data_IF_025957169001
#
_entry.id   IF_025957169001
#
_cell.length_a   1.000
_cell.length_b   1.000
_cell.length_c   1.000
_cell.angle_alpha   90.00
_cell.angle_beta   90.00
_cell.angle_gamma   90.00
#
_symmetry.space_group_name_H-M   'P 1'
#
loop_
_entity.id
_entity.type
_entity.pdbx_description
1 polymer ?
#
# COMPACT_ATOMS: atom_id res chain seq x y z
N UNK A 1 -6.59 10.73 -17.26
CA UNK A 1 -6.91 11.14 -18.76
C UNK A 1 -7.08 9.87 -19.69
N UNK A 2 -8.43 9.61 -20.59
CA UNK A 2 -8.81 8.96 -21.11
C UNK A 2 -8.77 8.97 -22.61
N UNK A 3 -8.42 7.92 -23.51
CA UNK A 3 -8.47 7.97 -24.70
C UNK A 3 -10.26 8.14 -25.58
N UNK A 4 -11.27 7.74 -24.59
CA UNK A 4 -12.56 8.19 -24.71
C UNK A 4 -12.76 9.32 -24.96
N UNK A 5 -14.25 9.83 -25.90
CA UNK A 5 -14.30 11.30 -25.80
C UNK A 5 -15.08 11.56 -24.67
N UNK A 6 -15.20 13.01 -24.54
CA UNK A 6 -16.25 13.94 -23.51
C UNK A 6 -17.40 13.04 -23.46
N UNK A 7 -17.92 12.99 -24.74
CA UNK A 7 -19.73 12.26 -24.60
C UNK A 7 -19.48 10.59 -23.70
N UNK A 8 -18.19 9.75 -24.21
CA UNK A 8 -18.46 9.14 -23.54
C UNK A 8 -18.07 8.55 -21.92
N UNK A 9 -17.17 10.35 -21.44
CA UNK A 9 -16.48 10.33 -20.18
C UNK A 9 -17.82 10.83 -19.33
N UNK A 10 -18.88 11.91 -20.20
CA UNK A 10 -20.13 12.22 -19.78
C UNK A 10 -20.76 11.40 -18.66
N UNK A 11 -21.24 10.35 -19.79
CA UNK A 11 -22.12 9.18 -19.48
C UNK A 11 -21.84 8.04 -18.64
N UNK A 12 -20.43 7.95 -18.67
CA UNK A 12 -19.38 7.59 -17.60
C UNK A 12 -19.88 8.14 -15.91
N UNK A 13 -19.60 9.56 -16.30
CA UNK A 13 -19.35 10.20 -14.84
C UNK A 13 -20.39 10.65 -14.14
N UNK A 14 -22.18 10.47 -14.97
CA UNK A 14 -23.41 10.49 -14.62
C UNK A 14 -23.88 9.08 -13.78
N UNK A 15 -23.16 8.01 -14.77
CA UNK A 15 -23.46 6.65 -14.28
C UNK A 15 -23.18 6.62 -12.85
N UNK A 16 -21.77 6.98 -12.69
CA UNK A 16 -21.07 6.65 -11.67
C UNK A 16 -20.92 8.08 -10.32
N UNK A 17 -22.08 8.97 -10.63
CA UNK A 17 -21.63 10.07 -9.59
C UNK A 17 -20.56 10.93 -9.73
N UNK A 18 -19.49 11.00 -10.62
CA UNK A 18 -18.72 11.62 -10.68
C UNK A 18 -18.54 13.41 -10.77
N UNK A 19 -18.01 13.74 -9.61
CA UNK A 19 -18.94 15.51 -9.57
C UNK A 19 -17.57 15.97 -10.44
N UNK A 20 -16.39 15.45 -10.45
CA UNK A 20 -15.09 16.27 -11.08
C UNK A 20 -14.64 16.49 -12.28
N UNK A 21 -14.59 16.99 -13.14
CA UNK A 21 -13.96 16.96 -15.11
C UNK A 21 -13.52 15.73 -14.90
N UNK A 22 -13.80 14.92 -16.09
CA UNK A 22 -12.60 13.84 -16.65
C UNK A 22 -12.13 14.41 -17.72
N UNK A 23 -10.76 14.00 -18.24
CA UNK A 23 -10.17 14.34 -19.33
C UNK A 23 -10.01 13.56 -19.90
N UNK A 24 -10.80 14.13 -21.05
CA UNK A 24 -10.63 13.07 -22.89
C UNK A 24 -9.60 13.41 -23.61
N UNK A 25 -8.71 12.50 -23.95
CA UNK A 25 -7.57 13.00 -25.36
C UNK A 25 -7.73 11.49 -26.30
N UNK A 26 -9.08 12.08 -27.33
CA UNK A 26 -9.49 11.36 -28.14
C UNK A 26 -8.40 11.14 -29.28
N UNK A 27 -8.34 9.65 -29.32
CA UNK A 27 -7.39 9.24 -30.47
C UNK A 27 -5.53 9.46 -29.55
N UNK A 28 -5.76 9.97 -28.76
CA UNK A 28 -4.34 9.24 -27.12
C UNK A 28 -3.59 10.05 -28.07
N UNK A 29 -3.18 11.65 -28.60
CA UNK A 29 -2.74 12.19 -28.94
C UNK A 29 -1.28 12.94 -27.59
N UNK A 30 -2.16 13.08 -26.32
CA UNK A 30 -1.25 13.17 -25.26
C UNK A 30 -0.71 11.95 -24.83
N UNK A 31 -1.25 11.10 -24.74
CA UNK A 31 -1.17 9.93 -24.34
C UNK A 31 0.44 9.40 -24.69
N UNK A 32 0.94 9.26 -26.33
CA UNK A 32 1.40 9.25 -27.20
C UNK A 32 2.57 10.10 -26.96
N UNK A 33 2.43 11.44 -26.90
CA UNK A 33 3.32 12.26 -26.65
C UNK A 33 4.09 12.34 -25.27
N UNK A 34 3.30 11.54 -24.55
CA UNK A 34 3.81 11.60 -22.85
C UNK A 34 4.63 9.93 -23.22
N UNK A 35 4.54 9.11 -24.57
CA UNK A 35 4.92 7.77 -24.46
C UNK A 35 4.47 6.63 -23.50
N UNK A 36 3.01 6.95 -23.03
CA UNK A 36 2.15 6.20 -22.14
C UNK A 36 1.63 5.79 -22.55
N UNK A 37 1.39 5.33 -23.91
CA UNK A 37 0.62 4.59 -25.11
C UNK A 37 1.34 3.31 -24.50
N UNK A 38 -0.09 2.11 -24.45
CA UNK A 38 -0.08 0.90 -24.00
C UNK A 38 -0.12 0.15 -25.51
N UNK A 39 1.33 0.00 -26.35
CA UNK A 39 1.27 -0.29 -27.19
C UNK A 39 0.98 -2.17 -27.67
N UNK A 40 0.52 -2.66 -26.48
CA UNK A 40 -0.12 -3.99 -26.59
C UNK A 40 -1.34 -3.72 -26.50
N UNK A 41 -2.13 -3.20 -26.71
CA UNK A 41 -3.80 -2.82 -26.46
C UNK A 41 -4.02 -2.88 -27.90
N UNK A 42 -4.95 -3.85 -28.01
CA UNK A 42 -5.32 -4.22 -29.42
C UNK A 42 -7.21 -3.86 -29.55
N UNK A 43 -7.94 -3.77 -30.61
CA UNK A 43 -8.82 -3.52 -30.75
C UNK A 43 -9.83 -2.21 -29.80
N UNK A 44 -10.70 -2.81 -29.36
CA UNK A 44 -11.80 -1.64 -28.20
C UNK A 44 -10.72 -1.02 -27.16
N UNK A 45 -9.77 -1.32 -27.24
CA UNK A 45 -8.24 -1.09 -26.14
C UNK A 45 -7.72 -0.19 -26.68
N UNK A 46 -7.59 0.13 -28.15
CA UNK A 46 -6.47 0.20 -28.63
C UNK A 46 -6.56 2.20 -28.81
N UNK A 47 -5.14 2.49 -28.42
CA UNK A 47 -5.31 4.12 -27.91
C UNK A 47 -5.13 4.23 -26.22
N UNK A 48 -5.47 2.85 -25.24
CA UNK A 48 -5.39 2.88 -23.73
C UNK A 48 -4.07 3.34 -23.26
N UNK A 49 -3.04 4.12 -22.43
CA UNK A 49 -2.16 4.21 -21.33
C UNK A 49 -2.10 2.94 -21.00
N UNK A 50 -0.48 2.36 -20.71
CA UNK A 50 -0.30 1.92 -19.31
C UNK A 50 -0.88 2.81 -18.04
N UNK A 51 -1.31 1.62 -17.39
CA UNK A 51 -1.98 2.98 -16.15
C UNK A 51 -0.70 2.98 -15.29
N UNK A 52 -1.11 5.10 -14.88
CA UNK A 52 -0.09 5.31 -14.29
C UNK A 52 -0.79 6.45 -13.55
N UNK A 53 -0.28 7.05 -13.10
CA UNK A 53 -0.81 8.09 -11.83
C UNK A 53 0.24 9.27 -11.71
N UNK A 54 -0.32 10.83 -12.13
CA UNK A 54 0.65 12.01 -11.94
C UNK A 54 -0.31 12.62 -10.84
N UNK A 55 0.88 12.77 -9.80
CA UNK A 55 0.43 13.84 -8.68
C UNK A 55 1.18 15.22 -9.02
N UNK A 56 0.31 16.19 -9.09
CA UNK A 56 0.49 17.61 -9.36
C UNK A 56 -0.05 18.56 -8.35
N UNK A 57 1.10 19.74 -8.53
CA UNK A 57 1.30 20.61 -7.42
C UNK A 57 -0.13 21.22 -7.53
N UNK A 58 -0.84 22.58 -6.57
CA UNK A 58 -0.92 23.24 -6.13
C UNK A 58 -0.98 24.39 -7.87
N UNK A 59 0.05 24.67 -8.35
CA UNK A 59 0.74 25.31 -9.67
C UNK A 59 0.87 24.35 -10.67
N UNK A 60 -0.07 23.08 -10.89
CA UNK A 60 -0.12 22.32 -12.03
C UNK A 60 1.14 21.93 -12.66
N UNK A 61 2.83 21.74 -11.22
CA UNK A 61 3.51 20.69 -12.11
C UNK A 61 3.20 19.17 -11.35
N UNK A 62 3.78 18.69 -11.87
CA UNK A 62 4.13 17.24 -11.73
C UNK A 62 5.08 16.82 -10.45
N UNK A 63 4.56 16.34 -9.04
CA UNK A 63 5.23 16.33 -8.47
C UNK A 63 5.84 14.99 -8.41
N UNK A 64 4.72 14.17 -8.61
CA UNK A 64 5.18 12.30 -8.78
C UNK A 64 4.43 11.78 -9.49
N UNK A 65 5.13 10.75 -10.31
CA UNK A 65 4.71 9.77 -11.69
C UNK A 65 4.74 8.58 -11.19
N UNK A 66 3.38 7.63 -11.11
CA UNK A 66 3.82 5.92 -10.77
C UNK A 66 3.00 5.41 -12.30
N UNK A 67 3.58 4.67 -12.71
CA UNK A 67 3.03 3.83 -13.55
C UNK A 67 3.36 2.27 -13.70
N UNK A 68 2.47 1.58 -13.35
CA UNK A 68 2.09 -0.22 -13.66
C UNK A 68 2.38 -0.74 -15.04
N UNK A 69 3.48 -1.72 -14.87
CA UNK A 69 3.21 -2.49 -16.02
C UNK A 69 2.65 -3.42 -16.27
N UNK A 70 1.42 -3.77 -16.05
CA UNK A 70 0.39 -4.53 -16.20
C UNK A 70 -1.17 -3.43 -16.50
N UNK A 71 -1.54 -3.70 -17.24
CA UNK A 71 -2.87 -2.98 -17.64
C UNK A 71 -3.76 -3.16 -16.28
N UNK A 72 -3.87 -4.31 -15.63
CA UNK A 72 -5.34 -4.41 -14.45
C UNK A 72 -4.32 -4.13 -13.10
N UNK A 73 -2.97 -3.31 -12.53
CA UNK A 73 -2.53 -3.05 -11.69
C UNK A 73 -2.94 -1.52 -11.45
N UNK A 74 -4.12 -1.00 -10.57
CA UNK A 74 -4.14 0.24 -10.30
C UNK A 74 -3.45 0.34 -8.49
N UNK A 75 -2.61 1.34 -8.84
CA UNK A 75 -2.48 2.10 -7.55
C UNK A 75 -3.83 2.74 -6.80
N UNK A 76 -4.51 2.72 -5.53
CA UNK A 76 -5.23 3.56 -5.23
C UNK A 76 -4.37 5.33 -4.72
N UNK A 77 -5.51 6.11 -4.82
CA UNK A 77 -5.02 7.26 -4.69
C UNK A 77 -3.70 7.52 -3.43
N UNK A 78 -4.40 7.03 -2.18
CA UNK A 78 -3.82 6.88 -1.22
C UNK A 78 -2.64 5.62 -1.01
N UNK A 79 -2.42 5.41 -2.11
CA UNK A 79 -1.08 4.69 -2.07
C UNK A 79 0.25 5.61 -2.40
N UNK A 80 -0.69 6.63 -3.29
CA UNK A 80 0.58 7.14 -4.44
C UNK A 80 0.88 8.47 -3.57
N UNK A 81 0.64 8.71 -2.54
CA UNK A 81 0.80 9.99 -1.57
C UNK A 81 1.08 9.59 0.01
N UNK A 82 2.01 8.49 0.30
CA UNK A 82 2.26 8.27 1.41
C UNK A 82 2.46 9.17 2.29
N UNK A 83 1.64 9.04 3.59
CA UNK A 83 1.96 10.17 4.80
C UNK A 83 0.94 11.48 4.86
N UNK A 84 -0.10 11.55 3.59
CA UNK A 84 -1.08 12.36 3.43
C UNK A 84 -2.66 11.98 4.01
N UNK A 85 -2.73 10.80 4.21
CA UNK A 85 -4.77 10.15 4.67
C UNK A 85 -4.08 9.37 5.51
N UNK A 86 -4.79 9.80 6.48
CA UNK A 86 -5.10 8.48 7.54
C UNK A 86 -6.02 7.55 7.15
N UNK A 87 -5.14 6.31 7.11
CA UNK A 87 -5.82 4.94 6.88
C UNK A 87 -7.03 4.86 7.59
N UNK A 88 -7.70 3.87 7.05
CA UNK A 88 -8.97 3.28 7.55
C UNK A 88 -7.91 2.51 9.32
N UNK A 89 -8.82 2.23 9.99
CA UNK A 89 -7.83 1.77 11.19
C UNK A 89 -8.48 0.29 10.83
N UNK A 90 -7.42 -0.98 11.33
CA UNK A 90 -8.05 -2.29 11.16
C UNK A 90 -7.81 -2.93 12.93
N UNK A 91 -6.87 -2.08 14.15
CA UNK A 91 -6.83 -2.98 15.30
C UNK A 91 -5.68 -1.82 15.77
N UNK A 92 -5.50 -1.99 17.27
CA UNK A 92 -4.14 -1.39 18.11
C UNK A 92 -4.50 -2.68 19.14
N UNK A 93 -2.73 -2.85 19.22
CA UNK A 93 -2.69 -3.81 20.62
C UNK A 93 -1.64 -3.20 21.25
N UNK A 94 -1.83 -3.20 22.54
CA UNK A 94 -0.73 -2.72 23.60
C UNK A 94 -0.23 -3.66 23.96
N UNK A 95 1.31 -3.67 23.87
CA UNK A 95 2.17 -4.57 24.47
C UNK A 95 3.15 -3.81 25.76
N UNK A 96 3.88 -4.74 26.63
CA UNK A 96 5.28 -4.23 26.97
C UNK A 96 5.84 -3.64 26.99
N UNK A 97 6.53 -3.22 25.79
CA UNK A 97 7.36 -2.90 24.91
C UNK A 97 6.73 -1.92 23.65
N UNK A 98 6.02 -2.13 22.93
CA UNK A 98 5.29 -1.33 21.79
C UNK A 98 3.80 -1.50 21.58
N UNK A 99 3.14 -0.68 20.99
CA UNK A 99 2.06 -0.08 21.10
C UNK A 99 2.28 -0.34 19.24
N UNK A 100 1.22 -1.22 18.81
CA UNK A 100 0.93 -1.74 17.48
C UNK A 100 -0.45 -1.16 16.97
N UNK A 101 -0.83 -0.48 15.88
CA UNK A 101 -1.97 0.02 15.04
C UNK A 101 -2.18 -0.11 13.86
N UNK A 102 -3.22 -1.51 13.49
CA UNK A 102 -2.76 -1.39 12.04
C UNK A 102 -3.74 -0.64 11.54
N UNK A 103 -4.15 -0.65 9.92
CA UNK A 103 -4.70 0.20 9.12
C UNK A 103 -4.20 -0.19 7.70
N UNK A 104 -5.38 0.59 6.77
CA UNK A 104 -5.39 0.30 5.35
C UNK A 104 -5.70 1.38 4.49
N UNK A 105 -5.09 1.66 3.57
CA UNK A 105 -5.87 2.81 2.64
C UNK A 105 -6.54 2.81 2.47
N UNK A 106 -7.22 1.43 1.89
CA UNK A 106 -8.87 1.39 1.09
C UNK A 106 -9.39 0.50 1.95
N UNK A 107 -10.69 0.99 2.47
CA UNK A 107 -11.62 0.02 3.44
C UNK A 107 -12.93 -1.19 2.07
N UNK A 108 -12.72 -0.22 1.02
CA UNK A 108 -13.07 -1.09 0.19
C UNK A 108 -11.84 -1.40 -1.40
N UNK A 109 -12.13 -2.66 -2.00
CA UNK A 109 -11.42 -2.87 -3.28
C UNK A 109 -12.07 -3.93 -4.20
N UNK A 110 -11.65 -3.81 -4.95
CA UNK A 110 -11.84 -4.93 -6.50
C UNK A 110 -10.68 -5.83 -7.11
N UNK A 111 -10.96 -6.64 -7.79
CA UNK A 111 -9.64 -7.62 -8.54
C UNK A 111 -9.14 -6.37 -9.31
N UNK A 112 -7.72 -6.44 -8.97
CA UNK A 112 -6.76 -5.58 -9.69
C UNK A 112 -6.66 -4.09 -8.74
N UNK A 113 -6.89 -3.89 -7.47
CA UNK A 113 -7.04 -2.72 -6.96
C UNK A 113 -5.23 -3.33 -6.44
N UNK A 114 -4.46 -2.17 -5.81
CA UNK A 114 -3.35 -2.02 -5.75
C UNK A 114 -3.31 -0.95 -4.29
N UNK A 115 -3.35 -1.73 -3.14
CA UNK A 115 -3.23 -0.84 -1.73
C UNK A 115 -2.37 -1.21 -0.69
N UNK A 116 -2.40 -0.13 0.11
CA UNK A 116 -1.68 -0.21 1.38
C UNK A 116 -1.93 -0.59 2.44
N UNK A 117 -1.59 -1.96 3.21
CA UNK A 117 -1.63 -2.40 4.85
C UNK A 117 -0.51 -0.98 5.14
N UNK A 118 -0.91 -0.82 6.73
CA UNK A 118 -0.22 0.02 7.41
C UNK A 118 0.15 -0.45 8.67
N UNK A 119 1.68 -0.32 9.30
CA UNK A 119 1.75 -1.10 10.80
C UNK A 119 2.89 0.22 11.34
N UNK A 120 1.51 0.92 12.23
CA UNK A 120 2.40 2.06 12.61
C UNK A 120 2.91 1.07 14.41
N UNK A 121 4.48 1.09 14.19
CA UNK A 121 5.18 0.93 15.32
C UNK A 121 5.12 1.94 16.40
N UNK A 122 5.11 2.14 18.06
CA UNK A 122 5.06 3.05 18.88
C UNK A 122 6.14 2.02 19.49
N UNK A 123 7.55 2.22 20.08
CA UNK A 123 8.60 2.07 21.20
C UNK A 123 7.70 2.71 22.59
N UNK A 124 8.05 2.14 23.23
CA UNK A 124 7.27 2.76 24.41
C UNK A 124 8.61 3.08 25.41
N UNK A 125 8.58 4.31 26.63
CA UNK A 125 9.73 4.78 26.80
C UNK A 125 10.96 4.28 27.02
N UNK A 126 12.15 4.39 26.65
CA UNK A 126 13.19 3.66 27.28
C UNK A 126 13.44 2.45 26.19
N UNK A 127 12.36 2.10 25.00
CA UNK A 127 12.40 0.70 24.42
C UNK A 127 13.19 1.29 22.84
N UNK A 128 13.55 -0.12 22.40
CA UNK A 128 13.99 0.21 21.03
C UNK A 128 13.92 -1.44 20.31
N UNK A 129 13.74 -1.42 18.68
CA UNK A 129 13.38 -2.55 18.58
C UNK A 129 14.47 -2.23 17.31
N UNK A 130 15.10 -3.49 16.48
CA UNK A 130 15.81 -4.01 15.77
C UNK A 130 15.49 -3.55 14.50
N UNK A 131 16.11 -2.83 13.46
CA UNK A 131 16.09 -2.74 12.00
C UNK A 131 16.18 -3.68 11.27
N UNK A 132 15.17 -4.02 10.21
CA UNK A 132 15.64 -4.87 9.07
C UNK A 132 17.03 -4.97 8.83
N UNK A 133 17.41 -4.30 8.99
CA UNK A 133 18.84 -4.25 8.00
C UNK A 133 20.20 -4.97 8.99
N UNK A 134 19.63 -5.96 10.26
CA UNK A 134 20.35 -6.30 11.33
C UNK A 134 21.40 -7.65 11.21
N UNK A 135 21.66 -8.09 11.22
CA UNK A 135 22.86 -9.35 11.18
C UNK A 135 22.94 -10.27 12.10
N UNK A 136 23.03 -9.79 13.42
CA UNK A 136 23.58 -10.51 14.54
C UNK A 136 22.09 -10.32 15.51
N UNK A 137 21.14 -9.69 15.68
CA UNK A 137 20.16 -9.10 16.41
C UNK A 137 18.74 -9.80 16.07
N UNK A 138 17.52 -9.70 16.45
CA UNK A 138 15.91 -9.92 16.05
C UNK A 138 15.49 -9.34 15.68
N UNK A 139 15.54 -8.19 13.77
CA UNK A 139 15.06 -7.61 13.98
C UNK A 139 13.21 -7.37 14.20
N UNK A 140 12.56 -6.36 13.67
CA UNK A 140 11.01 -6.09 13.51
C UNK A 140 10.97 -6.85 12.04
N UNK A 141 10.17 -7.49 11.91
CA UNK A 141 10.09 -8.29 10.97
C UNK A 141 7.91 -8.23 10.34
N UNK A 142 7.61 -7.89 9.43
CA UNK A 142 6.19 -8.19 9.02
C UNK A 142 6.24 -8.96 8.00
N UNK A 143 5.11 -10.03 8.32
CA UNK A 143 4.71 -11.33 7.54
C UNK A 143 3.13 -11.40 7.60
N UNK A 144 3.29 -10.90 6.11
CA UNK A 144 1.55 -11.32 5.65
C UNK A 144 1.63 -12.98 5.25
N UNK A 145 0.15 -13.59 5.91
CA UNK A 145 -0.33 -15.23 5.72
C UNK A 145 -0.57 -15.01 4.35
N UNK A 146 -0.08 -16.37 3.36
CA UNK A 146 -0.76 -16.72 2.81
C UNK A 146 -2.13 -16.65 2.30
N UNK A 147 -2.28 -15.62 1.37
CA UNK A 147 -3.79 -15.99 0.82
C UNK A 147 -4.05 -15.85 -0.64
N UNK A 148 -4.70 -17.11 -1.12
CA UNK A 148 -4.56 -16.95 -2.32
C UNK A 148 -5.82 -15.66 -3.64
N UNK A 149 -6.29 -15.32 -2.59
CA UNK A 149 -6.71 -13.63 -3.37
C UNK A 149 -6.50 -12.32 -3.02
N UNK A 150 -4.71 -12.68 -2.26
CA UNK A 150 -3.99 -11.21 -2.07
C UNK A 150 -2.88 -11.60 -2.53
N UNK A 151 -1.85 -10.86 -3.23
CA UNK A 151 -0.51 -10.64 -3.34
C UNK A 151 0.17 -9.55 -2.76
N UNK A 152 0.67 -10.15 -1.30
CA UNK A 152 1.99 -9.08 -0.96
C UNK A 152 2.89 -8.69 -1.44
N UNK A 153 3.49 -7.92 -1.77
CA UNK A 153 4.61 -7.29 -2.39
C UNK A 153 5.71 -7.12 -0.90
N UNK A 154 6.83 -6.82 -1.29
CA UNK A 154 7.93 -6.64 -0.08
C UNK A 154 7.77 -5.28 0.70
N UNK A 155 7.75 -5.39 2.11
CA UNK A 155 7.06 -4.20 3.06
C UNK A 155 8.42 -3.42 2.64
N UNK A 156 8.54 -2.17 3.25
CA UNK A 156 9.16 -1.14 3.60
C UNK A 156 9.14 -0.14 4.76
N UNK A 157 10.28 -0.21 5.42
CA UNK A 157 10.62 0.23 6.73
C UNK A 157 11.36 1.85 6.27
N UNK A 158 10.91 2.44 7.05
CA UNK A 158 11.64 3.85 7.24
C UNK A 158 12.85 3.62 7.68
N UNK A 159 14.10 5.26 7.68
CA UNK A 159 15.42 5.11 7.68
C UNK A 159 15.48 4.96 9.34
N UNK A 160 16.49 3.98 9.68
CA UNK A 160 16.48 3.24 10.99
C UNK A 160 17.29 4.75 11.49
N UNK A 161 17.56 4.52 12.97
CA UNK A 161 18.34 5.71 13.57
C UNK A 161 19.26 5.15 14.30
N UNK A 162 20.66 5.40 14.24
CA UNK A 162 22.01 4.51 14.74
C UNK A 162 21.62 5.02 16.71
N UNK A 163 22.15 3.50 16.70
CA UNK A 163 22.09 3.30 18.46
C UNK A 163 23.48 2.61 18.83
N UNK A 164 24.20 3.10 20.21
CA UNK A 164 25.57 2.82 20.90
C UNK A 164 24.91 1.89 22.19
N UNK A 165 25.09 0.35 21.88
CA UNK A 165 24.71 -0.03 22.69
C UNK A 165 26.07 -0.05 23.76
N UNK A 166 26.12 0.34 25.17
CA UNK A 166 27.23 0.68 25.66
C UNK A 166 27.16 -0.48 26.40
N UNK A 167 26.70 -1.75 26.45
CA UNK A 167 26.87 -3.00 27.51
C UNK A 167 28.23 -3.48 26.10
N UNK A 168 28.01 -3.09 25.34
CA UNK A 168 28.83 -4.51 24.31
C UNK A 168 29.67 -3.88 23.63
N UNK A 169 29.75 -1.97 23.40
CA UNK A 169 30.27 -1.00 23.32
C UNK A 169 29.99 -1.22 21.44
N UNK A 170 29.28 -1.76 20.85
CA UNK A 170 28.48 -1.65 19.61
C UNK A 170 27.41 -1.06 18.95
N UNK A 171 27.56 -0.42 17.61
CA UNK A 171 26.77 0.41 16.82
C UNK A 171 25.46 -0.53 16.13
N UNK A 172 24.41 -0.89 16.87
CA UNK A 172 22.97 -1.00 16.02
C UNK A 172 21.90 0.00 15.38
N UNK A 173 21.60 -0.52 14.36
CA UNK A 173 20.40 0.09 14.21
C UNK A 173 18.87 0.12 14.36
N UNK A 174 18.20 0.76 14.83
CA UNK A 174 17.29 0.52 15.43
C UNK A 174 16.06 1.75 15.11
N UNK A 175 15.14 0.89 16.10
CA UNK A 175 13.55 2.58 16.07
C UNK A 175 13.16 2.50 17.59
N UNK A 176 13.69 3.90 18.18
CA UNK A 176 13.84 4.54 19.29
C UNK A 176 12.07 5.13 19.25
N UNK A 177 12.14 5.56 18.53
CA UNK A 177 10.78 6.40 18.04
C UNK A 177 9.59 5.65 17.07
N UNK A 178 8.44 6.41 17.36
CA UNK A 178 7.23 5.88 16.49
C UNK A 178 7.89 5.95 15.13
N UNK A 179 7.46 4.56 14.04
CA UNK A 179 7.82 4.19 12.76
C UNK A 179 6.47 3.73 12.25
N UNK A 180 6.30 3.95 10.68
CA UNK A 180 5.57 3.30 10.07
C UNK A 180 5.73 2.20 8.88
N UNK A 181 5.58 1.17 9.42
CA UNK A 181 5.86 -0.08 8.29
C UNK A 181 5.29 -0.23 7.02
N UNK A 182 5.60 -0.03 5.82
CA UNK A 182 4.54 0.51 4.13
C UNK A 182 4.31 -1.40 3.88
N UNK A 183 3.48 -2.12 3.81
CA UNK A 183 2.95 -3.25 3.22
C UNK A 183 2.20 -3.26 1.75
N UNK A 184 2.73 -2.69 0.76
CA UNK A 184 1.90 -3.09 -0.51
C UNK A 184 1.05 -4.51 -0.98
N UNK A 185 -0.12 -4.23 -1.39
CA UNK A 185 -0.84 -5.66 -1.30
C UNK A 185 -1.71 -5.34 -2.74
N UNK A 186 -1.49 -6.31 -3.70
CA UNK A 186 -2.40 -6.41 -5.18
C UNK A 186 -3.78 -7.46 -4.59
N UNK A 187 -4.93 -7.02 -5.26
CA UNK A 187 -5.88 -8.17 -5.12
C UNK A 187 -6.05 -8.58 -6.79
N UNK A 188 -4.97 -9.71 -7.26
CA UNK A 188 -5.03 -10.57 -8.27
C UNK A 188 -5.94 -10.10 -9.14
N UNK A 189 -5.67 -10.10 -10.57
CA UNK A 189 -7.37 -10.17 -11.75
C UNK A 189 -7.27 -11.90 -12.04
N UNK A 190 -7.84 -12.55 -11.38
CA UNK A 190 -7.90 -14.36 -11.95
C UNK A 190 -8.96 -14.37 -11.89
N UNK A 191 -9.61 -16.08 -12.45
CA UNK A 191 -10.81 -16.08 -12.32
C UNK A 191 -11.74 -16.47 -10.47
N UNK A 192 -11.06 -17.31 -10.00
CA UNK A 192 -11.39 -16.92 -8.53
C UNK A 192 -11.10 -15.76 -7.85
N UNK A 193 -10.46 -14.68 -7.73
CA UNK A 193 -10.77 -13.44 -7.24
C UNK A 193 -11.63 -12.59 -7.80
N UNK A 194 -12.27 -12.92 -9.30
CA UNK A 194 -13.71 -12.30 -9.75
C UNK A 194 -14.70 -13.03 -9.35
N UNK A 195 -14.42 -13.87 -9.36
CA UNK A 195 -16.06 -15.18 -8.59
C UNK A 195 -15.72 -14.61 -7.26
N UNK A 196 -15.20 -15.11 -5.89
CA UNK A 196 -14.76 -14.17 -4.68
C UNK A 196 -15.70 -12.62 -4.94
N UNK A 197 -15.46 -12.04 -5.62
CA UNK A 197 -16.00 -11.00 -5.56
C UNK A 197 -17.27 -10.41 -6.51
N UNK A 198 -18.10 -11.05 -6.84
CA UNK A 198 -18.80 -11.11 -7.68
C UNK A 198 -20.19 -11.83 -5.79
N UNK A 199 -19.36 -12.58 -4.97
CA UNK A 199 -20.20 -13.24 -4.08
C UNK A 199 -20.37 -11.99 -3.19
N UNK A 200 -19.09 -10.92 -3.33
CA UNK A 200 -18.89 -10.00 -2.42
C UNK A 200 -18.81 -9.99 -0.82
N UNK A 201 -19.00 -9.38 -0.21
CA UNK A 201 -18.83 -8.91 1.61
C UNK A 201 -17.21 -9.43 1.70
N UNK A 202 -16.66 -9.20 2.83
CA UNK A 202 -15.60 -9.15 3.93
C UNK A 202 -14.29 -9.87 3.04
N UNK A 203 -13.39 -9.01 2.40
CA UNK A 203 -11.71 -10.11 2.62
C UNK A 203 -10.85 -9.84 4.04
N UNK A 204 -10.47 -10.94 4.83
CA UNK A 204 -10.00 -10.66 5.99
C UNK A 204 -8.33 -11.55 5.20
N UNK A 205 -7.54 -10.39 5.49
CA UNK A 205 -6.16 -10.43 5.43
C UNK A 205 -5.60 -10.24 6.78
N UNK A 206 -4.80 -11.49 7.26
CA UNK A 206 -3.94 -11.42 8.46
C UNK A 206 -2.52 -11.52 8.42
N UNK A 207 -1.96 -10.71 9.47
CA UNK A 207 -0.07 -10.84 9.28
C UNK A 207 0.08 -11.41 11.10
N UNK A 208 1.58 -11.08 10.67
CA UNK A 208 2.51 -10.89 12.17
C UNK A 208 3.31 -10.03 12.05
N UNK A 209 3.63 -9.32 13.13
CA UNK A 209 4.61 -8.51 13.34
C UNK A 209 5.85 -9.62 14.60
N UNK A 210 6.38 -9.79 14.20
CA UNK A 210 7.43 -10.60 14.75
C UNK A 210 8.88 -9.35 14.89
N UNK A 211 8.78 -9.27 16.59
CA UNK A 211 10.00 -8.58 17.15
C UNK A 211 10.68 -8.79 18.21
N UNK A 212 12.36 -8.31 18.14
CA UNK A 212 12.39 -7.96 19.54
C UNK A 212 12.68 -6.58 20.25
N UNK A 213 12.29 -5.95 21.27
CA UNK A 213 12.66 -5.29 21.61
C UNK A 213 13.63 -5.54 23.51
N UNK A 214 14.49 -4.36 22.87
CA UNK A 214 15.32 -4.03 24.46
C UNK A 214 14.96 -2.68 24.91
N UNK A 215 15.37 -2.57 26.12
CA UNK A 215 15.99 -1.76 26.70
C UNK A 215 17.03 -1.29 27.17
N UNK A 216 17.59 0.10 28.26
CA UNK A 216 18.79 0.59 28.10
C UNK A 216 19.83 -0.37 28.81
N UNK A 217 19.39 -1.73 29.36
CA UNK A 217 20.23 -2.57 29.89
C UNK A 217 20.11 -3.85 29.50
N UNK A 218 19.02 -4.04 28.58
CA UNK A 218 18.55 -5.83 28.39
C UNK A 218 17.52 -6.01 27.40
N UNK A 219 18.22 -6.81 26.58
CA UNK A 219 16.74 -7.80 25.38
C UNK A 219 15.79 -8.72 25.76
N UNK A 220 14.58 -8.33 25.90
CA UNK A 220 13.52 -9.02 26.09
C UNK A 220 12.88 -10.04 25.34
N UNK A 221 12.71 -11.53 25.15
CA UNK A 221 12.18 -12.27 24.72
C UNK A 221 11.63 -11.65 23.19
N UNK A 222 11.51 -12.24 22.14
CA UNK A 222 11.17 -11.77 21.00
C UNK A 222 9.50 -12.73 20.74
N UNK A 223 8.69 -11.33 20.58
CA UNK A 223 7.34 -11.53 20.34
C UNK A 223 6.66 -10.98 18.83
N UNK A 224 5.87 -12.11 18.99
CA UNK A 224 4.72 -11.91 18.17
C UNK A 224 3.38 -11.19 18.20
N UNK A 225 3.25 -10.28 17.81
CA UNK A 225 1.80 -9.75 17.62
C UNK A 225 1.28 -9.93 16.20
N UNK A 226 -0.29 -10.61 16.32
CA UNK A 226 -1.32 -10.55 15.12
C UNK A 226 -1.84 -9.84 14.70
N UNK A 227 -2.04 -9.51 13.35
CA UNK A 227 -2.45 -8.41 13.00
C UNK A 227 -3.72 -8.89 11.90
N UNK A 228 -4.52 -8.15 12.07
CA UNK A 228 -5.88 -8.47 10.86
C UNK A 228 -6.33 -7.19 10.29
N UNK A 229 -7.03 -7.09 9.21
CA UNK A 229 -7.89 -6.15 8.58
C UNK A 229 -8.51 -6.60 7.35
N UNK A 230 -9.85 -6.31 7.65
CA UNK A 230 -11.10 -6.09 6.97
C UNK A 230 -11.57 -5.61 6.13
N UNK A 231 -11.39 -6.00 4.47
CA UNK A 231 -11.64 -4.65 3.92
C UNK A 231 -12.85 -5.67 2.96
N UNK A 232 -13.34 -4.53 2.74
CA UNK A 232 -14.91 -5.13 1.19
C UNK A 232 -14.03 -5.52 0.20
N UNK A 233 -14.86 -6.61 -0.30
CA UNK A 233 -14.37 -6.82 -1.70
C UNK A 233 -15.47 -6.67 -2.79
N UNK A 234 -15.20 -6.00 -4.00
CA UNK A 234 -16.53 -5.74 -4.38
C UNK A 234 -16.26 -6.05 -5.74
N UNK A 235 -17.30 -6.46 -7.28
CA UNK A 235 -16.94 -6.69 -8.04
C UNK A 235 -16.09 -5.56 -9.12
N UNK A 236 -15.55 -5.81 -9.58
CA UNK A 236 -14.47 -5.34 -10.81
C UNK A 236 -15.96 -4.33 -11.58
N UNK A 237 -15.76 -2.94 -11.44
CA UNK A 237 -16.82 -1.71 -11.68
C UNK A 237 -17.38 -2.40 -13.38
N UNK A 238 -17.82 -2.62 -13.96
CA UNK A 238 -17.96 -2.71 -15.45
C UNK A 238 -18.52 -1.57 -16.20
#
# INVERSE_FOLDING_TARGET
>A
ISYDSTTTLKAFSDVRGITYPLLSDTGSTVIRRYNILNEQAEGRTAGIPHPGTFVIDARARVVSRSFEAAYQERASVTSIVPGTLDGHAAGKTDTPHIVVTASATDDVVAPGTRFTLMVDVAPKPRMHVYSPDQKTYIPVALTIAPNDLVRAHAPVFPASESYLFKPLNERQRVYSKAFRIVQPVTIPVTSATRERARAGGALTITGTLHYQACDDTVCYRPADVPLTWTIKLEPLAR
#
